data_IF_413846199201
#
_entry.id   IF_413846199201
#
_cell.length_a   1.000
_cell.length_b   1.000
_cell.length_c   1.000
_cell.angle_alpha   90.00
_cell.angle_beta   90.00
_cell.angle_gamma   90.00
#
_symmetry.space_group_name_H-M   'P 1'
#
loop_
_entity.id
_entity.type
_entity.pdbx_description
1 polymer ?
#
# COMPACT_ATOMS: atom_id res chain seq x y z
N UNK A 1 -14.32 7.37 8.94
CA UNK A 1 -13.63 6.21 8.39
C UNK A 1 -12.73 5.74 9.82
N UNK A 2 -12.76 4.48 9.28
CA UNK A 2 -11.76 3.88 10.26
C UNK A 2 -10.65 2.68 9.74
N UNK A 3 -9.50 2.52 9.66
CA UNK A 3 -8.71 1.99 8.97
C UNK A 3 -7.77 0.88 10.02
N UNK A 4 -8.00 -0.45 9.62
CA UNK A 4 -7.34 -1.81 10.49
C UNK A 4 -5.88 -2.10 9.39
N UNK A 5 -4.99 -1.80 10.70
CA UNK A 5 -3.34 -2.24 10.20
C UNK A 5 -3.28 -3.75 11.41
N UNK A 6 -2.74 -4.17 10.28
CA UNK A 6 -1.41 -5.08 10.66
C UNK A 6 -0.26 -4.54 11.27
N UNK A 7 0.41 -5.66 12.57
CA UNK A 7 1.03 -5.34 13.35
C UNK A 7 2.70 -5.17 12.62
N UNK A 8 2.85 -6.01 11.76
CA UNK A 8 4.27 -6.03 11.18
C UNK A 8 4.01 -4.67 9.68
N UNK A 9 2.93 -4.17 9.49
CA UNK A 9 2.73 -2.83 8.14
C UNK A 9 3.58 -1.58 8.18
N UNK A 10 4.22 -1.46 7.79
CA UNK A 10 5.37 -0.39 7.37
C UNK A 10 4.27 1.35 7.87
N UNK A 11 4.90 2.10 7.87
CA UNK A 11 4.43 3.03 8.38
C UNK A 11 3.83 3.80 6.76
N UNK A 12 2.35 3.65 6.86
CA UNK A 12 2.01 4.81 5.50
C UNK A 12 1.82 6.34 5.52
N UNK A 13 2.07 6.64 4.54
CA UNK A 13 1.96 8.17 4.16
C UNK A 13 0.19 8.58 4.33
N UNK A 14 -0.05 9.24 5.24
CA UNK A 14 -1.16 10.21 5.25
C UNK A 14 -1.11 11.22 4.23
N UNK A 15 -1.93 11.07 3.56
CA UNK A 15 -2.35 12.53 2.40
C UNK A 15 -3.76 12.60 2.72
N UNK A 16 -3.57 14.57 2.67
CA UNK A 16 -4.51 15.25 2.52
C UNK A 16 -4.37 16.38 1.70
N UNK A 17 -6.15 16.88 1.30
CA UNK A 17 -6.42 17.99 0.36
C UNK A 17 -6.82 19.11 1.36
N UNK A 18 -6.21 20.41 1.26
CA UNK A 18 -6.54 21.15 2.09
C UNK A 18 -6.98 22.44 1.32
N UNK A 19 -7.96 22.71 0.95
CA UNK A 19 -8.82 24.09 0.40
C UNK A 19 -8.44 25.60 0.73
N UNK A 20 -7.82 25.53 1.91
CA UNK A 20 -8.35 27.13 2.71
C UNK A 20 -6.99 27.52 2.03
N UNK A 21 -7.06 28.68 1.85
CA UNK A 21 -6.06 29.20 1.42
C UNK A 21 -5.19 30.15 2.28
N UNK A 22 -5.75 30.21 3.72
CA UNK A 22 -4.66 30.78 4.52
C UNK A 22 -3.95 29.45 5.28
N UNK A 23 -3.47 28.30 4.76
CA UNK A 23 -3.14 27.56 5.74
C UNK A 23 -1.33 27.57 5.21
N UNK A 24 -0.72 27.44 6.09
CA UNK A 24 0.89 27.41 5.53
C UNK A 24 1.25 26.49 5.96
N UNK A 25 0.73 25.63 7.13
CA UNK A 25 1.47 24.77 7.51
C UNK A 25 0.69 23.60 8.14
N UNK A 26 1.09 22.08 8.63
CA UNK A 26 -0.37 21.49 9.31
C UNK A 26 0.37 20.87 10.52
N UNK A 27 -0.53 20.47 11.72
CA UNK A 27 0.12 19.77 12.57
C UNK A 27 -0.78 18.18 12.71
N UNK A 28 -0.13 17.26 12.80
CA UNK A 28 -0.51 16.00 12.62
C UNK A 28 -0.79 15.77 14.49
N UNK A 29 -1.72 15.48 14.91
CA UNK A 29 -1.77 14.96 16.46
C UNK A 29 -2.56 13.75 16.17
N UNK A 30 -1.74 12.71 17.12
CA UNK A 30 -2.01 11.10 17.36
C UNK A 30 -2.89 11.51 18.64
N UNK A 31 -3.75 10.69 18.94
CA UNK A 31 -4.76 10.91 20.59
C UNK A 31 -4.59 9.18 20.51
N UNK A 32 -4.93 8.54 21.68
CA UNK A 32 -5.03 6.94 22.31
C UNK A 32 -6.30 7.33 22.84
N UNK A 33 -7.70 6.74 23.25
CA UNK A 33 -8.57 6.83 23.52
C UNK A 33 -8.40 6.94 25.21
N UNK A 34 -7.14 6.22 25.70
CA UNK A 34 -7.38 5.89 26.97
C UNK A 34 -6.01 6.75 28.01
N UNK A 35 -5.31 7.15 27.13
CA UNK A 35 -4.11 8.00 27.51
C UNK A 35 -3.76 9.76 28.14
N UNK A 36 -4.93 10.34 27.40
CA UNK A 36 -4.45 11.56 27.40
C UNK A 36 -3.75 12.18 26.66
N UNK A 37 -2.49 11.80 26.24
CA UNK A 37 -1.21 11.63 25.85
C UNK A 37 -1.32 11.67 24.23
N UNK A 38 -1.01 13.22 23.62
CA UNK A 38 -1.16 13.48 22.54
C UNK A 38 0.13 13.26 21.90
N UNK A 39 0.49 13.00 21.19
CA UNK A 39 1.56 12.92 19.59
C UNK A 39 1.39 14.08 19.07
N UNK A 40 2.85 14.83 18.29
CA UNK A 40 2.52 15.92 17.71
C UNK A 40 3.62 15.52 16.61
N UNK A 41 3.03 15.96 15.55
CA UNK A 41 4.03 15.97 14.32
C UNK A 41 4.26 17.27 13.34
N UNK A 42 4.80 18.35 13.30
CA UNK A 42 4.40 19.67 12.23
C UNK A 42 4.99 18.83 11.01
N UNK A 43 4.43 19.85 9.92
CA UNK A 43 4.36 19.59 8.25
C UNK A 43 4.26 20.36 7.98
N UNK A 44 5.04 20.74 6.54
CA UNK A 44 4.99 22.13 5.86
C UNK A 44 4.03 21.76 4.43
N UNK A 45 3.91 20.35 4.13
CA UNK A 45 3.87 19.34 3.25
C UNK A 45 2.13 18.96 3.33
N UNK A 46 0.88 18.74 2.65
CA UNK A 46 0.13 17.95 2.53
C UNK A 46 -0.23 16.41 2.95
N UNK A 47 1.46 16.14 3.43
CA UNK A 47 1.43 14.48 3.33
C UNK A 47 2.21 14.46 5.01
N UNK A 48 2.02 13.27 5.39
CA UNK A 48 2.92 12.86 6.73
C UNK A 48 2.98 11.38 6.57
N UNK A 49 4.57 11.06 6.62
CA UNK A 49 4.72 9.03 7.06
C UNK A 49 5.70 9.70 8.57
N UNK A 50 5.14 8.72 9.50
CA UNK A 50 5.68 8.66 10.62
C UNK A 50 7.19 7.98 10.50
N UNK A 51 7.84 8.42 11.32
CA UNK A 51 9.36 7.82 11.25
C UNK A 51 8.82 6.24 12.02
N UNK A 52 9.50 5.39 11.82
CA UNK A 52 9.73 4.24 12.21
C UNK A 52 9.16 3.60 13.62
N UNK A 53 10.30 4.70 14.25
CA UNK A 53 10.15 4.98 15.69
C UNK A 53 8.85 4.93 16.51
N UNK A 54 8.07 6.15 15.46
CA UNK A 54 6.49 6.79 15.69
C UNK A 54 5.80 5.85 15.47
N UNK A 55 6.41 5.31 14.25
CA UNK A 55 5.13 4.29 14.01
C UNK A 55 4.81 3.15 14.82
N UNK A 56 6.03 3.10 15.46
CA UNK A 56 5.92 1.26 16.29
C UNK A 56 5.18 1.93 17.83
N UNK A 57 5.35 3.53 18.37
CA UNK A 57 4.67 3.92 19.34
C UNK A 57 3.23 4.22 19.07
N UNK A 58 2.91 4.49 17.92
CA UNK A 58 1.44 4.39 16.94
C UNK A 58 0.82 3.00 17.43
N UNK A 59 1.45 1.94 16.73
CA UNK A 59 0.61 0.80 16.75
C UNK A 59 0.59 -0.06 18.24
N UNK A 60 1.70 -0.05 18.90
CA UNK A 60 1.67 -0.34 19.84
C UNK A 60 0.26 0.60 20.97
N UNK A 61 0.68 2.11 20.73
CA UNK A 61 -0.85 2.59 21.50
C UNK A 61 -2.05 2.19 21.39
N UNK A 62 -2.45 1.86 19.35
CA UNK A 62 -3.44 1.67 18.76
C UNK A 62 -4.13 -0.18 18.97
N UNK A 63 -3.22 -1.02 19.40
CA UNK A 63 -3.45 -2.41 19.57
C UNK A 63 -5.02 -2.77 19.88
N UNK A 64 -5.85 -3.45 18.92
CA UNK A 64 -6.92 -3.62 19.84
C UNK A 64 -8.50 -2.55 20.36
N UNK A 65 -7.65 -0.96 20.25
CA UNK A 65 -8.61 0.15 20.83
C UNK A 65 -8.00 1.03 19.29
N UNK A 66 -9.01 2.05 19.39
CA UNK A 66 -8.84 3.50 18.01
C UNK A 66 -8.00 4.25 18.65
N UNK A 67 -7.10 4.76 17.91
CA UNK A 67 -6.38 5.81 18.00
C UNK A 67 -6.91 6.69 16.78
N UNK A 68 -6.84 8.18 16.97
CA UNK A 68 -7.62 9.20 16.34
C UNK A 68 -6.18 10.44 15.76
N UNK A 69 -5.76 10.15 14.26
CA UNK A 69 -5.49 10.74 13.70
C UNK A 69 -6.29 11.87 12.84
N UNK A 70 -5.82 13.13 14.11
CA UNK A 70 -6.09 14.55 13.43
C UNK A 70 -4.96 15.50 12.85
N UNK A 71 -5.02 16.39 11.75
CA UNK A 71 -4.71 16.66 10.64
C UNK A 71 -4.91 18.16 11.18
N UNK A 72 -4.47 19.33 11.52
CA UNK A 72 -5.53 20.22 11.60
C UNK A 72 -3.84 21.58 11.22
N UNK A 73 -4.89 22.15 9.83
CA UNK A 73 -4.30 23.43 9.17
C UNK A 73 -3.99 24.61 10.23
N UNK A 74 -2.79 24.90 10.27
CA UNK A 74 -2.34 26.59 10.67
C UNK A 74 -2.24 27.41 10.11
N UNK A 75 -3.05 28.55 10.55
CA UNK A 75 -2.78 29.70 9.60
C UNK A 75 -2.06 30.74 10.14
N UNK A 76 -2.73 32.30 9.56
CA UNK A 76 -1.71 33.34 10.92
C UNK A 76 -2.08 33.31 12.02
N UNK A 77 -0.99 34.29 12.43
CA UNK A 77 -1.01 34.14 14.52
C UNK A 77 -1.16 32.51 14.81
N UNK A 78 -0.73 31.57 14.35
CA UNK A 78 -0.70 30.27 14.83
C UNK A 78 -2.02 29.95 15.48
N UNK A 79 -3.16 30.19 14.53
CA UNK A 79 -4.74 29.69 14.60
C UNK A 79 -4.80 28.73 13.79
N UNK A 80 -5.34 27.43 14.36
CA UNK A 80 -6.33 26.56 13.66
C UNK A 80 -7.39 26.84 12.47
N UNK A 81 -7.03 26.89 11.65
CA UNK A 81 -8.05 27.23 10.50
C UNK A 81 -9.12 25.74 9.70
N UNK A 82 -8.08 25.02 9.69
CA UNK A 82 -8.56 23.58 9.42
C UNK A 82 -8.61 22.51 9.94
N UNK A 83 -9.31 21.54 9.82
CA UNK A 83 -9.12 20.27 10.33
C UNK A 83 -9.65 18.95 9.34
N UNK A 84 -9.18 17.95 9.85
CA UNK A 84 -9.89 16.54 9.56
C UNK A 84 -9.41 15.60 10.35
N UNK A 85 -9.81 14.65 10.61
CA UNK A 85 -9.34 13.47 11.60
C UNK A 85 -9.76 12.06 10.71
N UNK A 86 -9.20 10.97 10.93
CA UNK A 86 -9.49 9.79 10.37
C UNK A 86 -9.22 8.61 11.74
N UNK A 87 -9.69 7.60 12.45
CA UNK A 87 -9.42 6.66 13.11
C UNK A 87 -8.61 5.31 12.65
N UNK A 88 -7.82 4.86 13.36
CA UNK A 88 -6.72 3.87 12.61
C UNK A 88 -6.97 3.26 14.05
N UNK A 89 -6.80 1.81 14.04
CA UNK A 89 -6.37 0.15 14.55
C UNK A 89 -5.97 -0.28 14.50
N UNK A 90 -4.75 -0.88 15.15
CA UNK A 90 -3.60 -2.07 15.10
C UNK A 90 -4.44 -3.47 15.37
N UNK A 91 -4.08 -4.15 14.79
CA UNK A 91 -4.61 -5.95 15.00
C UNK A 91 -3.64 -6.69 16.04
N UNK A 92 -3.90 -7.40 16.76
CA UNK A 92 -2.93 -7.90 17.22
C UNK A 92 -2.63 -9.44 16.52
N UNK A 93 -3.76 -9.77 15.48
CA UNK A 93 -2.80 -11.00 14.82
C UNK A 93 -2.09 -10.65 13.75
N UNK A 94 -0.72 -11.02 13.90
CA UNK A 94 0.15 -11.38 12.82
C UNK A 94 -0.11 -11.63 11.53
N UNK A 95 0.52 -11.61 10.66
CA UNK A 95 0.14 -12.09 9.11
C UNK A 95 1.22 -13.28 8.87
N UNK A 96 2.48 -12.36 9.28
CA UNK A 96 4.24 -13.07 8.79
C UNK A 96 4.24 -13.47 7.58
N UNK A 97 2.85 -13.22 6.60
CA UNK A 97 3.37 -13.56 5.03
C UNK A 97 3.49 -12.74 4.08
N UNK A 98 4.24 -12.96 3.08
CA UNK A 98 4.29 -12.03 1.93
C UNK A 98 2.90 -12.03 0.85
N UNK A 99 3.83 -10.77 0.36
CA UNK A 99 2.44 -10.28 -0.41
C UNK A 99 3.16 -10.48 -2.24
N UNK A 100 2.12 -11.26 -3.02
CA UNK A 100 2.44 -11.17 -4.44
C UNK A 100 1.26 -10.06 -4.96
N UNK A 101 1.59 -9.12 -6.03
CA UNK A 101 0.44 -8.32 -6.39
C UNK A 101 1.40 -7.74 -7.82
N UNK A 102 -0.07 -7.27 -8.72
CA UNK A 102 0.64 -6.99 -9.57
C UNK A 102 0.54 -5.22 -9.82
N UNK A 103 2.16 -4.60 -10.35
CA UNK A 103 1.71 -3.13 -10.51
C UNK A 103 1.50 -3.35 -11.46
N UNK A 104 0.59 -2.35 -12.33
CA UNK A 104 -0.31 -1.66 -13.58
C UNK A 104 0.37 0.04 -13.78
N UNK A 105 0.49 0.63 -15.16
CA UNK A 105 0.77 1.88 -15.31
C UNK A 105 -0.61 2.59 -15.45
N UNK A 106 -0.89 3.89 -14.78
CA UNK A 106 -1.85 4.65 -15.17
C UNK A 106 -1.51 5.48 -16.21
N UNK A 107 -2.28 6.17 -16.67
CA UNK A 107 -3.78 5.21 -16.79
C UNK A 107 -3.84 3.77 -17.34
N UNK A 108 -4.62 3.18 -17.16
CA UNK A 108 -5.14 1.59 -17.84
C UNK A 108 -4.82 1.74 -18.79
N UNK A 109 -5.37 2.27 -19.74
CA UNK A 109 -5.24 2.16 -21.40
C UNK A 109 -3.28 1.88 -21.80
N UNK A 110 -2.61 2.68 -20.50
CA UNK A 110 -1.51 2.45 -21.31
C UNK A 110 -0.70 0.95 -21.14
N UNK A 111 -1.09 0.06 -20.10
CA UNK A 111 -1.23 -0.92 -19.94
C UNK A 111 -1.86 -1.96 -20.75
N UNK A 112 -2.99 -1.40 -21.39
CA UNK A 112 -3.55 -2.28 -22.59
C UNK A 112 -2.56 -2.13 -23.68
N UNK A 113 -2.26 -0.93 -24.06
CA UNK A 113 -1.47 -0.56 -25.12
C UNK A 113 0.25 -1.22 -25.43
N UNK A 114 0.53 -1.37 -24.25
CA UNK A 114 1.77 -1.92 -23.76
C UNK A 114 1.69 -3.07 -22.64
N UNK A 115 1.44 -4.09 -22.57
CA UNK A 115 1.38 -5.06 -21.64
C UNK A 115 2.35 -5.20 -20.90
N UNK A 116 3.88 -5.30 -21.92
CA UNK A 116 5.16 -5.74 -20.97
C UNK A 116 5.55 -4.48 -19.72
N UNK A 117 4.76 -3.53 -19.73
CA UNK A 117 4.55 -2.77 -18.57
C UNK A 117 4.26 -2.84 -17.30
N UNK A 118 3.58 -4.30 -17.23
CA UNK A 118 2.56 -5.13 -16.36
C UNK A 118 3.70 -5.44 -15.96
N UNK A 119 3.84 -5.77 -14.38
CA UNK A 119 4.41 -6.15 -13.51
C UNK A 119 4.19 -6.94 -12.30
N UNK A 120 4.77 -8.10 -11.95
CA UNK A 120 4.29 -8.72 -10.88
C UNK A 120 5.69 -8.51 -9.58
N UNK A 121 4.92 -8.50 -8.16
CA UNK A 121 6.14 -8.07 -7.33
C UNK A 121 6.04 -9.08 -6.12
N UNK A 122 7.13 -9.80 -5.55
CA UNK A 122 6.58 -10.26 -4.23
C UNK A 122 7.80 -9.82 -2.92
N UNK A 123 6.91 -9.59 -1.80
CA UNK A 123 8.26 -9.85 -1.01
C UNK A 123 7.36 -9.70 0.58
N UNK A 124 7.83 -9.29 1.93
CA UNK A 124 7.29 -9.68 2.92
C UNK A 124 6.67 -8.05 3.39
N UNK A 125 5.60 -8.43 3.70
CA UNK A 125 4.60 -7.04 4.61
C UNK A 125 5.40 -5.71 4.97
N UNK A 126 6.30 -6.55 5.54
CA UNK A 126 7.43 -5.75 7.14
C UNK A 126 8.39 -4.85 6.08
N UNK A 127 8.80 -5.10 4.78
CA UNK A 127 9.42 -4.67 4.27
C UNK A 127 9.66 -3.22 3.77
N UNK A 128 10.66 -1.92 4.45
CA UNK A 128 10.70 -0.63 4.22
C UNK A 128 10.52 -0.32 2.59
N UNK A 129 11.35 -1.60 2.26
CA UNK A 129 11.69 -1.20 0.28
C UNK A 129 10.15 -1.95 -0.04
N UNK A 130 9.92 -1.12 -1.93
CA UNK A 130 9.17 -1.98 -2.54
C UNK A 130 9.88 -3.42 -2.76
N UNK A 131 8.78 -4.69 -2.37
CA UNK A 131 9.04 -5.36 -3.15
C UNK A 131 9.95 -5.87 -4.32
N UNK A 132 11.02 -6.42 -4.59
CA UNK A 132 11.13 -7.10 -5.96
C UNK A 132 10.25 -7.19 -6.83
N UNK A 133 10.69 -6.86 -8.44
CA UNK A 133 9.99 -7.05 -9.09
C UNK A 133 10.10 -8.78 -9.60
N UNK A 134 9.25 -9.57 -9.92
CA UNK A 134 9.45 -10.93 -10.17
C UNK A 134 9.11 -11.76 -11.38
N UNK A 135 8.33 -10.94 -11.86
CA UNK A 135 8.05 -11.14 -13.29
C UNK A 135 7.30 -9.68 -13.99
N UNK A 136 8.05 -9.80 -15.21
CA UNK A 136 7.65 -8.33 -16.29
C UNK A 136 7.78 -9.06 -17.59
N UNK A 137 7.58 -8.12 -18.63
CA UNK A 137 8.12 -8.18 -20.55
C UNK A 137 6.95 -8.93 -20.47
N UNK A 138 5.28 -9.14 -19.90
CA UNK A 138 4.98 -10.33 -20.52
C UNK A 138 3.97 -9.90 -22.06
N UNK A 139 4.40 -10.97 -23.36
CA UNK A 139 3.88 -10.51 -24.22
C UNK A 139 2.26 -10.86 -24.66
N UNK A 140 1.63 -10.62 -23.28
CA UNK A 140 0.21 -10.56 -23.29
C UNK A 140 -0.15 -9.96 -21.74
N UNK A 141 -1.38 -9.02 -21.81
CA UNK A 141 -1.99 -9.13 -20.62
C UNK A 141 -2.46 -10.28 -19.53
N UNK A 142 -1.03 -10.19 -18.38
CA UNK A 142 -2.18 -11.14 -17.28
C UNK A 142 -2.53 -10.72 -16.62
N UNK A 143 -3.54 -11.19 -15.93
CA UNK A 143 -4.84 -11.00 -14.55
C UNK A 143 -5.05 -11.55 -13.37
N UNK A 144 -5.97 -12.47 -13.43
CA UNK A 144 -6.22 -13.26 -12.04
C UNK A 144 -5.23 -14.49 -11.74
N UNK A 145 -4.38 -14.34 -10.90
CA UNK A 145 -3.32 -15.97 -10.67
C UNK A 145 -3.81 -16.47 -9.51
N UNK A 146 -3.58 -17.69 -9.29
CA UNK A 146 -3.26 -18.80 -8.04
C UNK A 146 -1.94 -19.62 -8.20
N UNK A 147 -1.50 -20.22 -7.18
CA UNK A 147 -0.35 -21.13 -6.90
C UNK A 147 -0.76 -22.30 -6.92
N UNK A 148 0.16 -23.67 -7.12
CA UNK A 148 0.04 -24.68 -6.34
C UNK A 148 -0.35 -24.63 -4.89
N UNK A 149 -0.51 -25.96 -4.60
CA UNK A 149 -0.40 -26.02 -3.45
C UNK A 149 0.67 -26.42 -2.29
N UNK A 150 1.67 -26.46 -3.34
CA UNK A 150 3.18 -26.32 -2.51
C UNK A 150 3.76 -25.25 -3.15
N UNK A 151 3.14 -24.22 -3.90
CA UNK A 151 3.74 -22.79 -4.17
C UNK A 151 4.68 -22.80 -4.99
N UNK A 152 4.64 -24.16 -6.03
CA UNK A 152 6.29 -24.59 -6.87
C UNK A 152 5.42 -23.58 -8.32
N UNK A 153 4.10 -23.65 -8.59
CA UNK A 153 3.72 -23.32 -9.68
C UNK A 153 2.57 -22.26 -9.66
N UNK A 154 2.95 -20.85 -11.03
CA UNK A 154 1.90 -19.88 -10.78
C UNK A 154 1.50 -19.98 -12.27
N UNK A 155 -0.10 -20.03 -12.30
CA UNK A 155 -1.25 -19.50 -13.11
C UNK A 155 -1.82 -18.59 -13.38
N UNK A 156 -1.64 -18.06 -14.54
CA UNK A 156 -1.88 -16.42 -14.59
C UNK A 156 -3.16 -16.75 -15.96
N UNK A 157 -4.21 -16.03 -15.44
CA UNK A 157 -5.12 -15.97 -17.01
C UNK A 157 -4.42 -14.68 -17.70
N UNK A 158 -5.04 -14.96 -19.16
CA UNK A 158 -3.96 -14.36 -19.76
C UNK A 158 -5.21 -13.98 -21.03
N UNK A 159 -4.72 -12.73 -21.74
CA UNK A 159 -5.81 -12.14 -23.17
C UNK A 159 -4.71 -12.63 -23.79
N UNK A 160 -4.77 -13.74 -24.52
CA UNK A 160 -3.96 -14.53 -25.79
C UNK A 160 -4.83 -14.82 -27.13
N UNK A 161 -4.48 -13.93 -28.64
CA UNK A 161 -4.72 -14.34 -29.64
C UNK A 161 -6.43 -13.72 -29.56
N UNK A 162 -6.41 -12.66 -28.95
CA UNK A 162 -8.09 -11.70 -28.16
C UNK A 162 -8.89 -12.51 -27.84
N UNK A 163 -8.43 -13.96 -27.53
CA UNK A 163 -9.20 -15.07 -26.51
C UNK A 163 -8.92 -15.06 -25.09
N UNK A 164 -9.90 -14.33 -24.23
CA UNK A 164 -10.11 -14.33 -22.75
C UNK A 164 -9.64 -15.69 -22.37
N UNK A 165 -9.58 -16.63 -23.06
CA UNK A 165 -9.56 -18.43 -22.09
C UNK A 165 -8.03 -18.70 -21.93
N UNK A 166 -7.13 -18.04 -22.30
CA UNK A 166 -5.41 -18.59 -22.54
C UNK A 166 -5.52 -18.40 -21.04
N UNK A 167 -4.53 -19.35 -20.89
CA UNK A 167 -3.56 -19.52 -18.99
C UNK A 167 -2.29 -20.14 -19.28
N UNK A 168 -1.27 -19.22 -18.47
CA UNK A 168 0.08 -19.13 -18.02
C UNK A 168 0.29 -20.07 -17.38
N UNK A 169 1.30 -20.84 -17.47
CA UNK A 169 1.81 -21.77 -16.33
C UNK A 169 3.18 -21.03 -15.92
N UNK A 170 3.85 -21.10 -15.35
CA UNK A 170 5.27 -20.59 -14.99
C UNK A 170 5.45 -21.70 -13.52
N UNK A 171 6.62 -22.04 -13.94
CA UNK A 171 7.56 -22.53 -12.40
C UNK A 171 7.96 -21.00 -11.83
N UNK A 172 7.89 -21.03 -10.36
CA UNK A 172 7.89 -20.41 -9.35
C UNK A 172 9.48 -19.98 -9.13
N UNK A 173 9.99 -18.90 -9.57
CA UNK A 173 11.19 -18.90 -8.92
C UNK A 173 11.09 -17.58 -8.63
N UNK A 174 12.90 -16.49 -8.49
CA UNK A 174 12.80 -14.98 -8.23
C UNK A 174 13.25 -14.22 -9.59
N UNK A 175 13.29 -15.06 -11.06
CA UNK A 175 12.73 -14.25 -11.87
C UNK A 175 12.08 -14.83 -12.99
N UNK A 176 10.78 -15.11 -12.91
CA UNK A 176 9.66 -15.64 -13.92
C UNK A 176 9.54 -15.26 -15.48
N UNK A 177 10.05 -15.45 -16.07
CA UNK A 177 9.50 -15.76 -17.82
C UNK A 177 8.28 -16.03 -18.36
N UNK A 178 7.35 -15.06 -18.48
CA UNK A 178 6.02 -15.47 -19.69
C UNK A 178 6.62 -15.37 -20.56
N UNK A 179 6.12 -16.65 -21.76
CA UNK A 179 6.58 -16.72 -23.41
C UNK A 179 5.27 -17.51 -23.48
N UNK A 180 5.38 -17.50 -25.37
CA UNK A 180 4.16 -17.66 -25.79
C UNK A 180 3.99 -19.38 -25.60
N UNK A 181 4.98 -20.70 -25.68
CA UNK A 181 5.21 -21.73 -25.15
C UNK A 181 4.78 -21.85 -23.62
N UNK A 182 4.51 -21.04 -22.90
CA UNK A 182 4.08 -21.13 -21.35
C UNK A 182 2.11 -20.94 -21.32
N UNK A 183 2.06 -20.65 -22.56
CA UNK A 183 0.68 -19.93 -22.72
C UNK A 183 -0.27 -21.53 -23.14
N UNK A 184 -1.32 -21.56 -22.96
CA UNK A 184 -2.37 -22.95 -23.18
C UNK A 184 -3.63 -22.47 -22.92
#
# INVERSE_FOLDING_TARGET
DETLFQPEIVAPTFVWNDKTESVSNWTVLVRFDDKGEVLRFPTTEPRWRPSEADWAVIKQGSVERDAEVAIVGIGPKLKPVSSARVRIRTSKDPVGDSIFYREVPLPFITAVQDPSRIRWRYGSVDSQDQPPIVLEDLPVCGNCHSFSGDGSVLGLDVDYGNDKGGYAILPVSQQMVMNDEKII
#
